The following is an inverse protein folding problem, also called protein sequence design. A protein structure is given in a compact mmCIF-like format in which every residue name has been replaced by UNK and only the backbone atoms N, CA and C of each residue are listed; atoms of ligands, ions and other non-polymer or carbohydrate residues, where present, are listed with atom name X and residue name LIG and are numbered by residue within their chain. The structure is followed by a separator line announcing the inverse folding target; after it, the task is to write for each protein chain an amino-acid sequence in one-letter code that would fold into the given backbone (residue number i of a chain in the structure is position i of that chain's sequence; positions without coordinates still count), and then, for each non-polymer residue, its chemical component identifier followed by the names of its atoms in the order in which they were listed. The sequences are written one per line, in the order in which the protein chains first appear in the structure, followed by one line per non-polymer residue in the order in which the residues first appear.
data_IF_995095931020
#
_entry.id   IF_995095931020
#
_cell.length_a   1.000
_cell.length_b   1.000
_cell.length_c   1.000
_cell.angle_alpha   90.00
_cell.angle_beta   90.00
_cell.angle_gamma   90.00
#
_symmetry.space_group_name_H-M   'P 1'
#
loop_
_entity.id
_entity.type
_entity.pdbx_description
1 polymer ?
#
# COMPACT_ATOMS: atom_id res chain seq x y z
N UNK A 1 -19.01 22.76 -36.74
CA UNK A 1 -18.52 21.24 -36.34
C UNK A 1 -17.01 20.64 -37.27
N UNK A 2 -16.09 22.18 -36.65
CA UNK A 2 -14.22 21.39 -37.26
C UNK A 2 -13.57 21.55 -36.06
N UNK A 3 -13.89 22.52 -34.61
CA UNK A 3 -13.07 22.76 -33.41
C UNK A 3 -13.10 21.83 -32.67
N UNK A 4 -14.51 21.09 -32.85
CA UNK A 4 -14.80 19.46 -31.36
C UNK A 4 -13.42 18.75 -31.93
N UNK A 5 -13.06 18.47 -32.99
CA UNK A 5 -12.31 16.95 -33.81
C UNK A 5 -10.96 17.32 -33.17
N UNK A 6 -10.69 18.98 -32.89
CA UNK A 6 -8.83 19.23 -32.64
C UNK A 6 -8.65 19.48 -31.17
N UNK A 7 -9.81 19.47 -30.14
CA UNK A 7 -10.08 19.18 -28.96
C UNK A 7 -9.84 17.98 -28.93
N UNK A 8 -10.23 16.63 -28.88
CA UNK A 8 -10.43 15.31 -29.13
C UNK A 8 -9.51 14.82 -28.77
N UNK A 9 -8.11 15.00 -30.10
CA UNK A 9 -7.20 14.91 -30.07
C UNK A 9 -5.96 14.73 -29.91
N UNK A 10 -6.19 16.17 -28.89
CA UNK A 10 -4.79 16.97 -28.13
C UNK A 10 -5.32 16.24 -26.68
N UNK A 11 -6.71 15.70 -26.38
CA UNK A 11 -6.72 15.21 -24.92
C UNK A 11 -6.05 13.54 -25.23
N UNK A 12 -6.27 12.85 -26.54
CA UNK A 12 -6.25 11.47 -26.69
C UNK A 12 -4.26 11.32 -26.89
N UNK A 13 -3.92 12.76 -27.12
CA UNK A 13 -2.47 12.95 -27.18
C UNK A 13 -2.05 13.35 -25.47
N UNK A 14 -2.29 13.48 -24.74
CA UNK A 14 -2.07 14.06 -23.44
C UNK A 14 -1.92 12.93 -22.62
N UNK A 15 -3.01 11.87 -23.08
CA UNK A 15 -3.10 10.76 -22.36
C UNK A 15 -1.73 9.82 -22.71
N UNK A 16 -1.66 9.76 -23.45
CA UNK A 16 -0.55 8.85 -24.37
C UNK A 16 0.99 9.11 -24.16
N UNK A 17 1.09 10.45 -23.63
CA UNK A 17 2.17 11.00 -23.13
C UNK A 17 2.64 10.65 -21.58
N UNK A 18 1.77 10.39 -21.09
CA UNK A 18 2.27 9.71 -19.14
C UNK A 18 2.37 8.57 -19.58
N UNK A 19 2.17 7.76 -20.57
CA UNK A 19 2.48 6.46 -20.48
C UNK A 19 4.15 6.30 -21.43
N UNK A 20 4.43 7.30 -21.68
CA UNK A 20 5.97 7.37 -22.75
C UNK A 20 7.09 7.37 -21.50
N UNK A 21 6.53 7.01 -20.22
CA UNK A 21 7.86 7.19 -19.18
C UNK A 21 8.23 5.58 -19.00
N UNK A 22 7.21 4.80 -19.44
CA UNK A 22 7.26 2.98 -19.58
C UNK A 22 8.22 2.30 -20.32
N UNK A 23 8.63 3.25 -20.69
CA UNK A 23 10.15 2.84 -21.91
C UNK A 23 11.72 3.27 -21.00
N UNK A 24 11.19 2.49 -20.41
CA UNK A 24 12.77 1.85 -19.95
C UNK A 24 12.88 0.67 -18.95
N UNK A 25 12.23 -0.37 -19.34
CA UNK A 25 12.21 -1.76 -18.73
C UNK A 25 13.68 -2.38 -19.20
N UNK A 26 14.16 -2.03 -17.85
CA UNK A 26 15.55 -2.32 -17.91
C UNK A 26 16.38 -2.26 -16.55
N UNK A 27 16.22 -1.19 -15.99
CA UNK A 27 17.05 -1.30 -14.78
C UNK A 27 17.36 -0.57 -13.57
N UNK A 28 15.46 -0.27 -13.49
CA UNK A 28 15.78 0.40 -11.47
C UNK A 28 13.99 0.20 -11.39
N UNK A 29 14.01 -0.75 -10.06
CA UNK A 29 12.71 -1.25 -9.97
C UNK A 29 12.41 -0.11 -8.71
N UNK A 30 11.53 0.67 -9.29
CA UNK A 30 11.51 1.38 -8.60
C UNK A 30 9.83 1.36 -7.84
N UNK A 31 9.57 1.72 -6.39
CA UNK A 31 8.20 1.73 -6.19
C UNK A 31 7.76 3.38 -5.88
N UNK A 32 6.46 3.61 -6.17
CA UNK A 32 5.76 4.48 -6.29
C UNK A 32 4.74 4.65 -5.55
N UNK A 33 4.34 5.87 -4.55
CA UNK A 33 3.46 5.92 -3.81
C UNK A 33 2.47 6.41 -5.05
N UNK A 34 1.12 6.58 -5.08
CA UNK A 34 -0.05 6.89 -5.38
C UNK A 34 -1.33 7.22 -4.34
N UNK A 35 -1.17 8.48 -3.93
CA UNK A 35 -2.11 8.80 -3.93
C UNK A 35 -3.17 9.46 -4.81
N UNK A 36 -4.78 9.01 -4.73
CA UNK A 36 -5.66 8.37 -5.75
C UNK A 36 -7.14 8.89 -4.77
N UNK A 37 -7.42 9.57 -4.42
CA UNK A 37 -8.51 9.82 -3.00
C UNK A 37 -9.83 9.16 -4.07
N UNK A 38 -9.87 9.35 -5.45
CA UNK A 38 -11.30 9.41 -5.76
C UNK A 38 -11.26 7.74 -5.65
N UNK A 39 -9.74 6.85 -6.43
CA UNK A 39 -9.96 5.15 -6.48
C UNK A 39 -10.00 4.84 -5.06
N UNK A 40 -9.70 4.94 -4.25
CA UNK A 40 -9.44 4.99 -2.66
C UNK A 40 -11.24 4.79 -1.97
N UNK A 41 -11.85 5.79 -2.85
CA UNK A 41 -13.33 5.83 -2.09
C UNK A 41 -13.83 4.96 -2.78
N UNK A 42 -13.54 4.57 -4.04
CA UNK A 42 -14.41 3.48 -4.84
C UNK A 42 -14.18 2.06 -4.17
N UNK A 43 -12.71 1.85 -3.82
CA UNK A 43 -12.63 0.66 -3.33
C UNK A 43 -13.32 0.38 -2.48
N UNK A 44 -13.14 1.35 -1.44
CA UNK A 44 -13.46 1.71 -0.05
C UNK A 44 -15.23 1.13 -0.14
N UNK A 45 -15.82 1.75 -1.34
CA UNK A 45 -17.30 1.19 -1.38
C UNK A 45 -18.11 -0.01 -1.67
N UNK A 46 -16.32 -0.99 -2.23
CA UNK A 46 -16.51 -1.94 -2.46
C UNK A 46 -16.38 -2.68 -1.86
N UNK A 47 -15.46 -2.10 -0.94
CA UNK A 47 -15.19 -3.49 0.51
C UNK A 47 -16.48 -2.98 1.41
N UNK A 48 -16.93 -1.95 1.77
CA UNK A 48 -18.08 -1.96 2.32
C UNK A 48 -18.71 -0.68 2.20
N UNK A 49 -19.89 -0.45 1.81
CA UNK A 49 -20.70 0.43 1.49
C UNK A 49 -20.81 1.32 2.91
N UNK A 50 -21.01 0.91 3.83
CA UNK A 50 -21.22 1.60 5.12
C UNK A 50 -20.29 2.25 5.89
N UNK A 51 -18.73 2.03 4.74
CA UNK A 51 -17.68 2.71 5.33
C UNK A 51 -17.74 4.56 4.86
N UNK A 52 -17.13 5.06 5.85
CA UNK A 52 -17.19 6.61 5.39
C UNK A 52 -15.37 6.54 5.26
N UNK A 53 -15.18 7.60 3.57
CA UNK A 53 -13.88 7.68 3.58
C UNK A 53 -13.23 8.95 5.11
N UNK A 54 -11.82 8.37 5.33
CA UNK A 54 -11.21 9.15 6.30
C UNK A 54 -9.67 9.69 5.49
N UNK A 55 -9.82 11.20 5.27
CA UNK A 55 -8.31 11.25 5.01
C UNK A 55 -7.38 11.70 5.53
N UNK A 56 -7.67 11.27 7.12
CA UNK A 56 -6.51 11.04 8.29
C UNK A 56 -5.83 9.65 7.71
N UNK A 57 -6.73 8.74 7.62
CA UNK A 57 -6.81 7.43 7.26
C UNK A 57 -5.76 7.06 6.08
N UNK A 58 -6.13 7.86 4.83
CA UNK A 58 -5.55 8.19 3.65
C UNK A 58 -3.99 8.73 3.85
N UNK A 59 -3.87 9.72 4.93
CA UNK A 59 -2.27 10.46 4.81
C UNK A 59 -1.66 9.45 5.79
N UNK A 60 -2.53 8.50 6.42
CA UNK A 60 -1.25 7.56 7.54
C UNK A 60 -1.31 6.31 6.89
N UNK A 61 -1.59 6.09 5.70
CA UNK A 61 -1.83 4.72 4.89
C UNK A 61 -0.39 5.15 3.54
N UNK A 62 -0.50 6.59 3.30
CA UNK A 62 0.55 7.14 2.65
C UNK A 62 1.83 7.05 2.96
N UNK A 63 2.09 7.11 4.41
CA UNK A 63 3.52 7.42 4.95
C UNK A 63 3.75 6.24 5.21
N UNK A 64 2.74 5.04 5.40
CA UNK A 64 3.21 3.34 5.69
C UNK A 64 3.47 3.06 4.51
N UNK A 65 2.67 3.34 3.23
CA UNK A 65 3.21 3.43 1.68
C UNK A 65 4.56 3.86 1.64
N UNK A 66 4.76 4.67 2.10
CA UNK A 66 6.44 5.39 1.73
C UNK A 66 7.50 4.56 2.60
N UNK A 67 7.40 4.14 3.55
CA UNK A 67 7.79 3.49 4.88
C UNK A 67 8.47 2.34 3.84
N UNK A 68 7.10 1.41 3.16
CA UNK A 68 7.34 -0.19 2.67
C UNK A 68 8.45 0.37 1.62
N UNK A 69 7.83 1.49 0.44
CA UNK A 69 8.87 1.71 -0.42
C UNK A 69 10.27 2.16 -0.41
N UNK A 70 10.85 2.20 0.84
CA UNK A 70 12.08 3.47 1.50
C UNK A 70 13.09 2.41 0.81
N UNK A 71 13.16 1.20 1.27
CA UNK A 71 14.31 0.06 1.05
C UNK A 71 13.75 -1.02 -0.26
N UNK A 72 13.76 -0.13 -1.31
CA UNK A 72 13.63 -1.19 -2.53
C UNK A 72 14.25 -2.41 -2.43
N UNK A 73 15.33 -2.53 -2.04
CA UNK A 73 16.05 -3.70 -2.31
C UNK A 73 15.44 -4.68 -1.10
N UNK A 74 14.98 -4.62 -0.24
CA UNK A 74 14.12 -5.38 0.82
C UNK A 74 12.56 -5.42 0.18
N UNK A 75 11.99 -4.77 -0.83
CA UNK A 75 11.13 -5.35 -1.76
C UNK A 75 10.97 -5.96 -2.96
N UNK A 76 9.82 -6.95 -2.55
CA UNK A 76 9.57 -8.21 -3.56
C UNK A 76 8.34 -8.37 -3.90
N UNK A 77 7.84 -9.38 -4.80
CA UNK A 77 6.37 -9.76 -5.10
C UNK A 77 6.80 -11.52 -4.71
N UNK A 78 5.68 -11.75 -3.50
CA UNK A 78 5.32 -12.86 -3.68
C UNK A 78 3.35 -13.47 -3.79
N UNK A 79 3.02 -14.29 -4.41
CA UNK A 79 1.35 -15.02 -4.78
C UNK A 79 0.69 -13.67 -4.58
N UNK A 80 1.16 -12.91 -5.98
CA UNK A 80 0.43 -11.33 -5.94
C UNK A 80 0.49 -10.13 -5.31
N UNK A 81 1.40 -10.85 -4.31
CA UNK A 81 1.26 -9.67 -2.71
C UNK A 81 2.99 -8.96 -3.53
N UNK A 82 2.23 -7.72 -3.05
CA UNK A 82 4.04 -7.12 -2.82
C UNK A 82 4.37 -7.52 -0.89
N UNK A 83 5.78 -7.62 -1.54
CA UNK A 83 6.55 -8.09 -0.25
C UNK A 83 7.38 -7.29 -0.12
N UNK A 84 7.26 -6.78 1.78
CA UNK A 84 8.72 -6.06 2.24
C UNK A 84 9.29 -6.83 3.07
N UNK A 85 10.29 -7.37 2.85
CA UNK A 85 11.01 -8.12 4.47
C UNK A 85 11.81 -6.75 5.06
N UNK A 86 11.32 -7.46 6.25
CA UNK A 86 11.94 -7.14 7.45
C UNK A 86 12.85 -8.01 8.30
N UNK A 87 13.54 -7.21 9.00
CA UNK A 87 14.99 -7.83 9.67
C UNK A 87 13.62 -7.93 11.20
N UNK A 88 14.10 -9.68 11.17
CA UNK A 88 14.07 -9.92 13.08
C UNK A 88 15.03 -9.58 13.70
N UNK A 89 14.24 -9.82 15.51
CA UNK A 89 14.90 -9.75 15.84
C UNK A 89 15.52 -10.96 16.62
N UNK A 90 16.87 -11.09 16.48
CA UNK A 90 17.33 -12.53 16.92
C UNK A 90 17.23 -13.20 18.46
N UNK A 91 16.85 -12.07 19.63
CA UNK A 91 16.47 -12.47 20.95
C UNK A 91 15.06 -13.00 20.29
N UNK A 92 13.79 -12.60 20.04
CA UNK A 92 12.78 -13.07 20.17
C UNK A 92 11.93 -13.53 18.71
N UNK A 93 12.94 -13.41 17.46
CA UNK A 93 12.65 -14.39 16.43
C UNK A 93 11.19 -13.33 16.00
N UNK A 94 10.75 -12.24 15.86
CA UNK A 94 9.74 -11.19 15.46
C UNK A 94 10.33 -9.78 15.03
N UNK A 95 9.52 -9.71 14.62
CA UNK A 95 9.65 -7.89 14.03
C UNK A 95 9.84 -7.48 15.64
N UNK A 96 10.32 -6.03 15.52
CA UNK A 96 10.64 -5.90 17.12
C UNK A 96 10.50 -4.01 16.71
N UNK A 97 9.69 -3.33 17.41
CA UNK A 97 9.64 -3.58 18.80
C UNK A 97 8.32 -4.34 19.40
N UNK A 98 7.41 -4.68 18.12
CA UNK A 98 5.63 -5.00 17.97
C UNK A 98 5.79 -6.40 17.69
N UNK A 99 4.45 -7.57 18.10
CA UNK A 99 4.31 -8.41 18.10
C UNK A 99 3.56 -8.36 17.03
N UNK A 100 2.70 -7.02 16.93
CA UNK A 100 1.68 -6.57 15.83
C UNK A 100 1.99 -5.69 14.92
N UNK A 101 1.26 -5.57 13.65
CA UNK A 101 1.58 -4.31 12.82
C UNK A 101 1.71 -2.95 13.09
N UNK A 102 0.92 -2.71 14.21
CA UNK A 102 0.50 -1.25 14.52
C UNK A 102 1.83 -0.68 15.39
N UNK A 103 2.09 -1.86 16.11
CA UNK A 103 3.56 -1.52 17.13
C UNK A 103 4.79 -1.71 16.53
N UNK A 104 4.83 -2.04 15.03
CA UNK A 104 6.21 -2.07 14.23
C UNK A 104 6.20 -1.23 13.59
N UNK A 105 5.06 -0.62 13.47
CA UNK A 105 4.84 0.43 12.15
C UNK A 105 4.95 1.85 13.02
N UNK A 106 4.62 2.12 13.73
CA UNK A 106 4.66 2.96 15.27
C UNK A 106 6.11 3.59 15.24
N UNK A 107 6.62 2.60 15.66
CA UNK A 107 8.20 2.45 15.70
C UNK A 107 9.35 3.06 14.40
N UNK A 108 8.82 1.78 13.35
CA UNK A 108 9.69 1.97 11.99
C UNK A 108 9.29 3.30 11.21
N UNK A 109 8.35 4.21 11.74
CA UNK A 109 8.28 5.59 10.97
C UNK A 109 8.60 6.63 12.05
N UNK A 110 9.47 5.88 13.16
CA UNK A 110 10.53 7.03 14.03
C UNK A 110 9.28 7.73 15.19
N UNK A 111 8.26 7.36 15.52
CA UNK A 111 7.02 8.15 15.98
C UNK A 111 6.17 9.02 15.17
N UNK A 112 6.21 9.09 13.88
CA UNK A 112 6.16 10.24 12.48
C UNK A 112 4.56 9.73 12.59
N UNK A 113 4.23 8.90 12.73
CA UNK A 113 2.54 8.05 12.57
C UNK A 113 2.44 7.95 14.43
N UNK A 114 1.46 8.86 14.66
CA UNK A 114 0.59 8.56 16.05
C UNK A 114 -0.55 7.89 15.82
N UNK A 115 -0.73 6.54 15.42
CA UNK A 115 -1.96 5.83 15.38
C UNK A 115 -2.79 5.47 16.54
N UNK A 116 -4.23 5.80 16.67
CA UNK A 116 -4.83 5.81 17.93
C UNK A 116 -4.42 3.85 18.21
N UNK A 117 -4.38 3.11 18.95
CA UNK A 117 -4.96 1.43 19.67
C UNK A 117 -6.00 1.25 18.69
N UNK A 118 -6.75 1.65 17.85
CA UNK A 118 -8.04 0.91 17.62
C UNK A 118 -8.22 1.27 16.44
N UNK A 119 -6.78 1.71 15.32
CA UNK A 119 -6.68 1.53 14.24
C UNK A 119 -6.26 0.16 13.99
N UNK A 120 -6.97 -0.60 12.67
CA UNK A 120 -6.18 -1.62 11.92
C UNK A 120 -5.74 -0.87 11.02
N UNK A 121 -4.10 -1.50 10.11
CA UNK A 121 -3.41 -1.50 9.29
C UNK A 121 -3.52 -3.22 8.58
N UNK A 122 -4.39 -2.97 7.74
CA UNK A 122 -4.67 -4.17 7.00
C UNK A 122 -3.10 -4.73 5.66
N UNK A 123 -2.30 -5.00 6.76
CA UNK A 123 -1.25 -5.61 5.88
C UNK A 123 -1.25 -6.75 6.63
N UNK A 124 -0.29 -7.93 5.95
CA UNK A 124 -0.59 -9.20 6.69
C UNK A 124 0.83 -9.29 7.27
N UNK A 125 1.23 -9.65 8.60
CA UNK A 125 2.72 -10.14 9.24
C UNK A 125 3.09 -11.11 9.15
N UNK A 126 3.74 -11.72 8.45
CA UNK A 126 4.74 -13.02 8.79
C UNK A 126 6.00 -13.23 9.20
N UNK A 127 6.01 -13.47 10.48
CA UNK A 127 7.16 -13.90 11.40
C UNK A 127 7.75 -15.24 11.20
N UNK A 128 7.50 -16.18 10.56
CA UNK A 128 7.91 -17.77 10.23
C UNK A 128 9.33 -17.69 9.64
N UNK A 129 10.04 -16.49 9.25
CA UNK A 129 11.24 -16.48 9.08
C UNK A 129 12.59 -16.76 10.13
N UNK A 130 13.37 -16.98 9.82
CA UNK A 130 14.56 -17.01 11.13
C UNK A 130 15.58 -15.65 10.66
N UNK A 131 15.86 -15.39 12.23
CA UNK A 131 15.95 -13.93 12.27
C UNK A 131 18.02 -13.67 11.33
N UNK A 132 18.48 -15.46 11.50
CA UNK A 132 19.88 -14.71 10.61
C UNK A 132 20.19 -15.34 9.62
N UNK A 133 18.96 -15.40 8.82
CA UNK A 133 19.07 -15.98 7.59
C UNK A 133 18.06 -15.67 6.35
N UNK A 134 16.58 -15.58 7.16
CA UNK A 134 15.16 -15.51 6.48
C UNK A 134 14.68 -14.44 7.20
N UNK A 135 14.50 -13.24 6.41
CA UNK A 135 13.39 -12.25 7.53
C UNK A 135 12.50 -12.45 7.25
N UNK A 136 11.54 -11.69 8.54
CA UNK A 136 9.88 -11.69 8.59
C UNK A 136 9.66 -10.52 6.99
N UNK A 137 7.95 -10.78 6.81
CA UNK A 137 7.69 -10.40 5.40
C UNK A 137 6.31 -9.77 6.03
N UNK A 138 6.09 -8.31 5.62
CA UNK A 138 4.80 -7.97 5.63
C UNK A 138 4.36 -8.01 4.09
N UNK A 139 3.21 -8.01 4.02
CA UNK A 139 2.34 -8.56 2.47
C UNK A 139 1.64 -7.32 2.50
N UNK A 140 1.21 -6.52 1.33
CA UNK A 140 0.50 -5.71 0.86
C UNK A 140 -0.83 -6.24 0.05
N UNK A 141 -2.29 -6.53 -0.10
CA UNK A 141 -2.57 -7.02 -1.51
C UNK A 141 -2.43 -6.26 -2.98
N UNK A 142 -2.91 -7.01 -3.95
CA UNK A 142 -2.72 -6.47 -4.99
C UNK A 142 -4.26 -5.82 -5.04
N UNK A 143 -4.15 -4.82 -6.04
CA UNK A 143 -5.49 -3.89 -6.21
C UNK A 143 -6.69 -5.01 -6.46
N UNK A 144 -5.99 -5.76 -7.53
CA UNK A 144 -7.48 -7.00 -8.03
C UNK A 144 -7.80 -7.93 -7.08
N UNK A 145 -7.42 -7.77 -5.93
CA UNK A 145 -7.79 -8.63 -5.14
C UNK A 145 -8.19 -8.21 -3.73
N UNK A 146 -7.67 -7.00 -3.70
CA UNK A 146 -7.55 -6.31 -2.61
C UNK A 146 -9.36 -6.16 -1.64
N UNK A 147 -10.35 -5.71 -2.42
CA UNK A 147 -11.10 -6.08 -2.29
C UNK A 147 -11.61 -7.44 -1.09
N UNK A 148 -11.10 -8.64 -1.93
CA UNK A 148 -11.97 -9.80 -0.89
C UNK A 148 -10.21 -9.42 0.60
N UNK A 149 -9.25 -9.50 0.08
CA UNK A 149 -8.49 -9.33 1.04
C UNK A 149 -8.48 -8.20 2.28
N UNK A 150 -9.49 -7.20 2.38
CA UNK A 150 -9.67 -5.62 3.23
C UNK A 150 -10.93 -6.27 3.75
N UNK A 151 -11.95 -6.91 3.27
CA UNK A 151 -12.95 -7.17 3.99
C UNK A 151 -13.69 -7.57 5.54
N UNK A 152 -12.45 -8.49 6.01
CA UNK A 152 -12.61 -9.27 7.02
C UNK A 152 -12.31 -7.97 7.84
N UNK A 153 -10.68 -7.38 7.59
CA UNK A 153 -10.21 -5.70 8.23
C UNK A 153 -11.26 -4.71 8.32
N UNK A 154 -12.51 -4.63 7.53
CA UNK A 154 -13.18 -3.54 7.62
C UNK A 154 -14.67 -4.41 8.74
N UNK A 155 -14.29 -5.48 8.99
CA UNK A 155 -15.42 -5.66 10.41
C UNK A 155 -15.18 -5.03 11.48
N UNK A 156 -16.32 -4.41 11.73
CA UNK A 156 -16.50 -3.73 12.80
C UNK A 156 -16.27 -2.19 12.68
N UNK A 157 -15.52 -1.94 11.88
CA UNK A 157 -14.80 -0.34 11.36
C UNK A 157 -16.09 0.21 10.58
N UNK A 158 -15.61 1.63 11.37
CA UNK A 158 -16.57 3.30 10.58
C UNK A 158 -16.03 3.71 9.75
N UNK A 159 -14.85 3.85 9.25
CA UNK A 159 -13.63 5.15 8.41
C UNK A 159 -12.37 3.75 8.10
N UNK A 160 -12.18 4.37 6.80
CA UNK A 160 -11.08 3.76 5.88
C UNK A 160 -10.97 4.79 5.48
N UNK A 161 -9.48 4.48 5.05
CA UNK A 161 -8.62 5.19 3.99
C UNK A 161 -7.61 4.64 3.81
N UNK A 162 -7.15 4.98 2.54
CA UNK A 162 -6.49 3.99 1.28
C UNK A 162 -5.01 4.80 0.54
N UNK A 163 -3.93 4.35 0.01
CA UNK A 163 -3.15 4.27 -1.05
C UNK A 163 -3.16 3.30 -1.71
N UNK A 164 -2.20 3.39 -2.99
CA UNK A 164 -1.99 2.86 -3.77
C UNK A 164 -0.13 2.68 -4.01
N UNK A 165 0.76 1.37 -4.34
CA UNK A 165 1.74 1.34 -4.54
C UNK A 165 1.97 0.97 -5.97
N UNK A 166 2.84 1.23 -6.68
CA UNK A 166 3.01 1.03 -7.99
C UNK A 166 4.62 0.00 -7.89
N UNK A 167 4.77 -0.70 -8.29
CA UNK A 167 5.78 -1.89 -8.17
C UNK A 167 5.88 -3.03 -9.05
N UNK A 168 6.68 -3.01 -10.14
CA UNK A 168 7.36 -4.13 -10.86
C UNK A 168 6.04 -4.49 -11.89
N UNK A 169 5.14 -3.21 -12.38
CA UNK A 169 3.91 -3.52 -13.12
C UNK A 169 3.29 -3.75 -12.54
N UNK A 170 2.63 -4.35 -11.16
CA UNK A 170 1.63 -4.86 -10.43
C UNK A 170 1.39 -3.05 -9.75
N UNK A 171 -0.17 -3.08 -9.06
CA UNK A 171 -0.69 -1.93 -8.42
C UNK A 171 -1.24 -2.70 -6.44
N UNK A 172 -0.40 -2.04 -5.64
CA UNK A 172 -0.87 -2.94 -4.41
C UNK A 172 -1.44 -1.83 -3.39
N UNK A 173 -2.20 -2.18 -2.36
CA UNK A 173 -3.03 -1.23 -1.40
C UNK A 173 -2.47 -1.37 -0.25
N UNK A 174 -2.21 0.18 0.27
CA UNK A 174 -2.14 0.16 1.67
C UNK A 174 -3.42 0.46 2.19
N UNK A 175 -3.92 0.27 3.27
CA UNK A 175 -5.49 0.61 3.70
C UNK A 175 -5.62 0.18 5.03
N UNK A 176 -6.09 1.67 5.84
CA UNK A 176 -6.13 1.59 7.91
C UNK A 176 -7.86 1.53 7.35
N UNK A 177 -8.14 1.05 8.53
CA UNK A 177 -9.76 1.13 9.22
C UNK A 177 -9.33 1.40 10.61
N UNK A 178 -10.97 2.32 10.97
CA UNK A 178 -11.30 3.20 12.62
C UNK A 178 -12.69 2.03 12.72
#
# INVERSE_FOLDING_TARGET
MKHAKRFLAALLAGVLALAAFTGCSGLLNFATVQVNTEEAQALMKQVSPALQYDTQLEYAAERIAQWMTEEVTNLTTADGQLVRKVQLDPGTGNMNPGISVNEFISDSTNGSLYLSSNVKIALTMDNSGNPYYDPGRLYAPAAQDAVEALRSEAEGCSRMGAVFIEYSGGTYVVALFL
#
